data_IF_752644791128
#
_entry.id   IF_752644791128
#
_cell.length_a   1.000
_cell.length_b   1.000
_cell.length_c   1.000
_cell.angle_alpha   90.00
_cell.angle_beta   90.00
_cell.angle_gamma   90.00
#
_symmetry.space_group_name_H-M   'P 1'
#
loop_
_entity.id
_entity.type
_entity.pdbx_description
1 polymer ?
#
# COMPACT_ATOMS: atom_id res chain seq x y z
N UNK A 1 -2.33 -14.46 -17.62
CA UNK A 1 -2.92 -12.94 -17.95
C UNK A 1 -3.77 -12.33 -16.51
N UNK A 2 -4.44 -12.98 -16.02
CA UNK A 2 -5.25 -13.00 -14.82
C UNK A 2 -4.49 -11.90 -13.53
N UNK A 3 -3.77 -12.71 -13.59
CA UNK A 3 -2.79 -12.29 -11.93
C UNK A 3 -1.74 -11.28 -12.16
N UNK A 4 -2.02 -10.96 -13.09
CA UNK A 4 -1.18 -9.73 -13.85
C UNK A 4 -2.38 -8.61 -13.86
N UNK A 5 -3.42 -8.58 -14.47
CA UNK A 5 -4.46 -7.84 -14.15
C UNK A 5 -4.86 -7.76 -12.64
N UNK A 6 -5.18 -8.94 -12.18
CA UNK A 6 -5.63 -8.64 -10.80
C UNK A 6 -4.52 -8.11 -10.15
N UNK A 7 -3.09 -8.38 -10.34
CA UNK A 7 -1.94 -7.37 -9.26
C UNK A 7 -1.69 -5.87 -9.53
N UNK A 8 -1.98 -5.09 -10.80
CA UNK A 8 -2.23 -3.89 -11.31
C UNK A 8 -3.61 -3.20 -10.91
N UNK A 9 -4.89 -3.59 -10.68
CA UNK A 9 -5.86 -3.22 -10.53
C UNK A 9 -5.99 -3.66 -9.15
N UNK A 10 -5.47 -4.10 -8.52
CA UNK A 10 -5.03 -4.57 -6.55
C UNK A 10 -6.19 -4.89 -6.29
N UNK A 11 -6.81 -6.22 -6.73
CA UNK A 11 -7.54 -6.85 -6.26
C UNK A 11 -7.90 -8.10 -5.53
N UNK A 12 -6.35 -8.66 -5.58
CA UNK A 12 -6.24 -10.14 -4.62
C UNK A 12 -6.52 -11.16 -4.62
N UNK A 13 -7.16 -11.14 -6.58
CA UNK A 13 -7.57 -11.97 -7.01
C UNK A 13 -6.27 -13.27 -7.51
N UNK A 14 -6.94 -14.80 -7.22
CA UNK A 14 -5.39 -15.39 -7.97
C UNK A 14 -6.25 -16.86 -8.37
N UNK A 15 -5.71 -17.20 -9.07
CA UNK A 15 -6.10 -18.55 -10.02
C UNK A 15 -5.34 -19.49 -9.79
N UNK A 16 -4.34 -19.36 -9.29
CA UNK A 16 -3.08 -20.17 -8.86
C UNK A 16 -2.45 -19.44 -7.40
N UNK A 17 -2.31 -20.32 -6.09
CA UNK A 17 -1.42 -20.06 -5.21
C UNK A 17 -0.28 -19.15 -5.40
N UNK A 18 -0.19 -17.96 -4.74
CA UNK A 18 1.21 -16.94 -4.83
C UNK A 18 2.80 -17.18 -4.16
N UNK A 19 2.09 -18.07 -3.02
CA UNK A 19 3.55 -18.59 -2.36
C UNK A 19 4.15 -19.40 -3.28
N UNK A 20 3.40 -20.76 -3.59
CA UNK A 20 3.61 -21.87 -3.94
C UNK A 20 3.49 -22.05 -5.67
N UNK A 21 3.04 -21.44 -6.17
CA UNK A 21 3.27 -21.75 -8.05
C UNK A 21 4.48 -20.73 -8.07
N UNK A 22 4.67 -19.35 -7.95
CA UNK A 22 5.81 -18.49 -8.04
C UNK A 22 7.13 -18.28 -7.76
N UNK A 23 7.90 -18.38 -8.73
CA UNK A 23 9.55 -18.34 -8.27
C UNK A 23 9.24 -16.95 -7.69
N UNK A 24 10.97 -16.79 -7.20
CA UNK A 24 10.96 -15.51 -6.30
C UNK A 24 10.82 -14.55 -7.09
N UNK A 25 11.17 -14.48 -8.32
CA UNK A 25 11.47 -13.52 -9.26
C UNK A 25 9.58 -13.10 -9.66
N UNK A 26 8.68 -14.43 -9.94
CA UNK A 26 7.38 -14.14 -9.90
C UNK A 26 6.68 -13.53 -8.88
N UNK A 27 6.91 -13.61 -8.16
CA UNK A 27 6.34 -12.92 -7.02
C UNK A 27 6.80 -11.19 -6.66
N UNK A 28 8.48 -11.33 -6.87
CA UNK A 28 8.98 -9.42 -7.63
C UNK A 28 8.03 -9.26 -8.18
N UNK A 29 7.42 -9.71 -9.53
CA UNK A 29 7.28 -9.02 -10.03
C UNK A 29 5.83 -8.75 -9.82
N UNK A 30 5.05 -9.42 -8.96
CA UNK A 30 3.73 -9.50 -8.74
C UNK A 30 3.68 -7.94 -8.15
N UNK A 31 4.25 -8.26 -6.82
CA UNK A 31 4.59 -7.05 -6.05
C UNK A 31 4.65 -5.81 -6.68
N UNK A 32 5.72 -5.53 -7.37
CA UNK A 32 6.27 -4.31 -8.12
C UNK A 32 4.59 -4.27 -9.60
N UNK A 33 3.70 -4.82 -9.46
CA UNK A 33 2.44 -4.68 -10.66
C UNK A 33 1.43 -4.36 -9.15
N UNK A 34 1.13 -4.51 -7.93
CA UNK A 34 0.43 -3.59 -7.16
C UNK A 34 1.08 -2.71 -6.55
N UNK A 35 2.21 -2.30 -6.34
CA UNK A 35 3.05 -1.20 -6.16
C UNK A 35 2.77 0.09 -7.07
N UNK A 36 2.87 -0.83 -8.09
CA UNK A 36 2.93 0.47 -9.19
C UNK A 36 0.71 0.71 -9.72
N UNK A 37 0.00 -0.30 -9.55
CA UNK A 37 -1.33 0.13 -9.41
C UNK A 37 -1.94 0.44 -8.18
N UNK A 38 -1.39 0.40 -6.74
CA UNK A 38 -1.90 0.79 -5.34
C UNK A 38 -1.09 2.61 -5.77
N UNK A 39 0.03 2.83 -6.41
CA UNK A 39 0.63 4.25 -5.51
C UNK A 39 -0.30 5.26 -7.07
N UNK A 40 -0.58 4.68 -7.84
CA UNK A 40 -1.78 5.66 -9.19
C UNK A 40 -3.05 5.38 -8.83
N UNK A 41 -3.58 4.57 -7.87
CA UNK A 41 -5.04 4.92 -7.27
C UNK A 41 -4.79 5.61 -6.57
N UNK A 42 -3.63 6.24 -5.13
CA UNK A 42 -3.89 6.20 -4.18
C UNK A 42 -3.51 8.24 -4.63
N UNK A 43 -2.77 8.40 -5.96
CA UNK A 43 -2.03 9.26 -6.13
C UNK A 43 -3.47 10.67 -7.05
N UNK A 44 -3.88 9.69 -8.03
CA UNK A 44 -5.11 9.96 -8.93
C UNK A 44 -6.48 10.26 -7.54
N UNK A 45 -6.64 9.66 -6.73
CA UNK A 45 -7.31 9.91 -5.54
C UNK A 45 -7.14 11.56 -4.82
N UNK A 46 -6.15 11.80 -4.20
CA UNK A 46 -5.62 12.47 -3.51
C UNK A 46 -5.91 13.76 -4.46
N UNK A 47 -5.50 13.57 -5.90
CA UNK A 47 -5.42 14.65 -6.57
C UNK A 47 -7.11 15.49 -7.14
N UNK A 48 -7.72 14.07 -7.20
CA UNK A 48 -9.21 14.18 -7.14
C UNK A 48 -9.58 15.26 -6.02
N UNK A 49 -9.59 14.64 -4.62
CA UNK A 49 -9.70 15.41 -3.69
C UNK A 49 -9.56 16.68 -3.75
N UNK A 50 -7.94 16.88 -3.80
CA UNK A 50 -7.62 18.39 -4.18
C UNK A 50 -8.26 19.41 -5.23
N UNK A 51 -8.54 18.85 -5.85
CA UNK A 51 -9.48 19.37 -7.06
C UNK A 51 -10.89 19.96 -6.27
N UNK A 52 -11.57 18.38 -5.93
CA UNK A 52 -12.96 19.16 -5.13
C UNK A 52 -12.70 19.86 -3.57
N UNK A 53 -11.47 19.90 -3.28
CA UNK A 53 -11.37 20.85 -2.68
C UNK A 53 -11.09 22.19 -3.04
N UNK A 54 -10.48 22.51 -3.59
CA UNK A 54 -10.08 23.24 -4.66
C UNK A 54 -11.53 24.38 -4.62
N UNK A 55 -12.06 24.06 -5.67
CA UNK A 55 -13.21 24.53 -5.63
C UNK A 55 -14.52 24.36 -4.44
N UNK A 56 -14.23 24.52 -3.48
CA UNK A 56 -14.98 24.82 -2.36
C UNK A 56 -14.34 25.91 -1.37
N UNK A 57 -12.75 25.38 -1.54
CA UNK A 57 -11.83 26.80 -1.14
C UNK A 57 -11.78 27.99 -2.33
N UNK A 58 -11.97 27.78 -3.66
CA UNK A 58 -12.67 28.73 -4.03
C UNK A 58 -13.81 29.73 -3.95
N UNK A 59 -14.43 28.86 -4.12
CA UNK A 59 -16.11 29.75 -3.43
C UNK A 59 -15.90 30.39 -2.30
N UNK A 60 -15.39 29.90 -1.10
CA UNK A 60 -15.05 30.09 -0.12
C UNK A 60 -13.78 31.29 0.17
N UNK A 61 -13.09 31.47 -0.62
CA UNK A 61 -12.04 32.20 -0.99
C UNK A 61 -12.47 33.25 -1.97
N UNK A 62 -13.30 33.20 -2.60
CA UNK A 62 -13.96 34.15 -3.57
C UNK A 62 -15.36 35.44 -2.71
N UNK A 63 -15.93 34.28 -1.56
CA UNK A 63 -16.19 35.13 -0.62
C UNK A 63 -15.08 35.90 0.11
N UNK A 64 -14.09 35.48 1.05
CA UNK A 64 -12.90 36.08 1.75
C UNK A 64 -12.07 37.11 1.22
N UNK A 65 -11.61 37.00 -0.28
CA UNK A 65 -10.63 37.07 -1.46
C UNK A 65 -10.50 38.68 -1.72
N UNK A 66 -10.95 39.40 -0.84
CA UNK A 66 -10.52 41.41 -0.82
C UNK A 66 -9.49 40.74 -0.56
N UNK A 67 -8.46 39.94 0.33
CA UNK A 67 -7.32 40.01 0.73
C UNK A 67 -6.00 39.11 0.69
N UNK A 68 -5.15 39.02 0.12
CA UNK A 68 -3.95 38.49 -0.44
C UNK A 68 -3.80 36.92 -1.48
N UNK A 69 -3.05 37.49 -2.53
CA UNK A 69 -2.78 36.79 -3.77
C UNK A 69 -2.00 35.49 -3.21
N UNK A 70 -1.68 34.23 -4.14
CA UNK A 70 -0.72 33.31 -3.88
C UNK A 70 -1.17 32.07 -3.96
N UNK A 71 -1.01 31.14 -4.93
CA UNK A 71 -1.19 29.38 -4.83
C UNK A 71 -1.12 29.40 -6.14
N UNK A 72 0.37 28.76 -6.40
CA UNK A 72 1.05 28.36 -6.83
C UNK A 72 0.86 27.28 -7.80
N UNK A 73 1.27 27.28 -8.69
CA UNK A 73 1.34 25.72 -9.65
C UNK A 73 2.25 24.92 -9.35
N UNK A 74 2.84 24.38 -8.27
CA UNK A 74 3.81 23.23 -8.09
C UNK A 74 3.06 21.69 -7.42
N UNK A 75 1.79 21.46 -8.18
CA UNK A 75 1.30 20.65 -7.30
C UNK A 75 1.12 19.13 -7.31
N UNK A 76 0.85 18.55 -8.82
CA UNK A 76 1.11 17.29 -8.89
C UNK A 76 2.31 16.40 -8.19
N UNK A 77 3.47 17.01 -8.63
CA UNK A 77 4.67 16.07 -8.34
C UNK A 77 4.88 16.15 -7.15
N UNK A 78 4.25 17.50 -6.65
CA UNK A 78 4.81 17.69 -5.05
C UNK A 78 3.87 16.63 -3.93
N UNK A 79 2.15 16.19 -4.22
CA UNK A 79 1.63 15.46 -3.74
C UNK A 79 2.17 14.29 -4.34
N UNK A 80 2.71 13.73 -5.55
CA UNK A 80 2.82 12.05 -5.79
C UNK A 80 4.23 11.67 -4.84
N UNK A 81 5.19 12.65 -4.65
CA UNK A 81 6.11 12.97 -3.75
C UNK A 81 5.80 12.83 -2.02
N UNK A 82 4.82 13.41 -1.56
CA UNK A 82 4.59 13.24 -0.53
C UNK A 82 3.78 11.99 -0.37
N UNK A 83 2.70 11.12 -1.27
CA UNK A 83 2.03 10.32 -1.43
C UNK A 83 3.45 9.15 -1.36
N UNK A 84 4.26 8.88 -2.08
CA UNK A 84 5.42 8.09 -2.11
C UNK A 84 6.32 7.87 -0.90
N UNK A 85 6.45 9.28 0.01
CA UNK A 85 7.18 9.39 1.03
C UNK A 85 6.71 8.33 2.38
N UNK A 86 5.44 8.91 2.12
CA UNK A 86 4.44 8.07 3.55
C UNK A 86 4.31 6.56 2.83
N UNK A 87 4.23 6.36 1.76
CA UNK A 87 4.16 5.04 1.37
C UNK A 87 5.12 3.98 2.03
N UNK A 88 6.74 4.79 1.88
CA UNK A 88 7.87 4.21 1.62
C UNK A 88 7.74 4.13 3.56
N UNK A 89 7.62 4.82 3.98
CA UNK A 89 7.13 4.98 5.87
C UNK A 89 6.83 3.79 6.50
N UNK A 90 5.54 4.35 6.16
CA UNK A 90 4.18 2.80 5.98
C UNK A 90 4.67 1.22 6.24
N UNK A 91 5.43 1.04 5.10
CA UNK A 91 5.31 -0.23 4.48
C UNK A 91 6.74 -0.92 4.67
N UNK A 92 8.30 0.46 5.36
CA UNK A 92 9.42 -0.03 6.06
C UNK A 92 8.77 -0.66 7.82
N UNK A 93 8.06 0.15 8.33
CA UNK A 93 7.24 0.18 9.58
C UNK A 93 6.78 -1.14 9.93
N UNK A 94 5.83 -1.50 8.88
CA UNK A 94 5.16 -2.28 8.77
C UNK A 94 5.88 -3.82 8.30
N UNK A 95 6.34 -3.33 7.27
CA UNK A 95 7.60 -4.91 7.25
C UNK A 95 8.29 -5.16 8.30
N UNK A 96 9.27 -4.42 8.98
CA UNK A 96 9.83 -4.75 9.86
C UNK A 96 9.29 -5.05 11.30
N UNK A 97 8.03 -4.64 11.36
CA UNK A 97 7.11 -5.20 12.57
C UNK A 97 6.22 -6.78 12.29
N UNK A 98 5.99 -7.27 11.04
CA UNK A 98 6.04 -8.61 10.79
C UNK A 98 6.92 -9.35 10.88
N UNK A 99 7.98 -8.87 10.00
CA UNK A 99 9.27 -9.69 9.74
C UNK A 99 9.76 -10.34 11.16
N UNK A 100 9.90 -9.17 12.38
CA UNK A 100 9.97 -9.86 13.78
C UNK A 100 9.30 -10.60 14.18
N UNK A 101 7.78 -10.33 14.22
CA UNK A 101 6.71 -11.18 14.59
C UNK A 101 6.65 -12.48 14.27
N UNK A 102 7.29 -12.50 13.44
CA UNK A 102 7.31 -13.80 12.13
C UNK A 102 8.82 -14.62 12.51
N UNK A 103 9.75 -13.92 12.54
CA UNK A 103 10.55 -14.68 13.32
C UNK A 103 10.63 -14.85 14.57
N UNK A 104 10.40 -14.09 15.86
CA UNK A 104 10.75 -14.54 16.95
C UNK A 104 9.33 -15.47 17.62
N UNK A 105 8.15 -15.49 16.68
CA UNK A 105 6.94 -15.78 17.17
C UNK A 105 6.44 -17.05 16.55
N UNK A 106 6.94 -17.26 15.56
CA UNK A 106 7.05 -18.46 14.52
C UNK A 106 8.09 -18.83 13.94
N UNK A 107 9.24 -18.79 14.20
CA UNK A 107 10.60 -19.50 13.99
C UNK A 107 11.16 -19.34 13.01
N UNK A 108 9.95 -18.20 11.62
CA UNK A 108 10.53 -18.33 10.50
C UNK A 108 11.85 -18.04 9.93
N UNK A 109 13.10 -18.73 9.10
CA UNK A 109 14.24 -17.88 8.87
C UNK A 109 14.24 -16.65 9.06
N UNK A 110 15.25 -15.75 9.15
CA UNK A 110 15.41 -14.39 9.17
C UNK A 110 14.89 -13.70 7.47
N UNK A 111 15.69 -14.62 6.45
CA UNK A 111 15.65 -14.04 5.34
C UNK A 111 13.97 -14.33 5.04
N UNK A 112 13.26 -15.25 5.18
CA UNK A 112 11.57 -15.45 4.64
C UNK A 112 10.68 -14.66 5.52
N UNK A 113 11.28 -14.52 6.59
CA UNK A 113 10.28 -13.57 7.73
C UNK A 113 10.34 -11.99 7.18
N UNK A 114 11.59 -11.42 6.55
CA UNK A 114 11.79 -10.53 6.09
C UNK A 114 11.64 -10.12 4.49
N UNK A 115 11.76 -11.00 3.31
CA UNK A 115 10.45 -11.42 2.45
C UNK A 115 9.09 -11.21 2.72
N UNK A 116 8.80 -12.23 3.70
CA UNK A 116 7.11 -12.17 3.51
C UNK A 116 6.83 -10.58 4.61
N UNK A 117 7.71 -10.38 5.20
CA UNK A 117 7.20 -8.90 6.18
C UNK A 117 6.99 -7.52 4.92
N UNK A 118 8.02 -7.90 4.12
CA UNK A 118 7.75 -6.69 2.66
C UNK A 118 6.84 -6.86 2.15
N UNK A 119 6.36 -8.15 1.76
CA UNK A 119 5.65 -8.14 0.70
C UNK A 119 4.52 -8.38 1.24
N UNK A 120 4.16 -8.82 2.39
CA UNK A 120 2.50 -8.81 3.02
C UNK A 120 2.43 -6.45 3.39
N UNK A 121 3.42 -5.91 3.77
CA UNK A 121 3.38 -5.11 4.57
C UNK A 121 2.81 -3.79 2.61
N UNK A 122 3.30 -4.18 1.95
CA UNK A 122 3.56 -3.43 0.66
C UNK A 122 2.17 -4.27 0.05
N UNK A 123 1.32 -5.44 0.15
CA UNK A 123 0.62 -5.89 0.14
C UNK A 123 -1.01 -5.37 0.62
N UNK A 124 -0.71 -4.89 1.87
CA UNK A 124 -1.88 -4.01 2.74
C UNK A 124 -1.85 -2.79 2.95
N UNK A 125 -0.74 -2.59 2.08
CA UNK A 125 -1.05 -0.27 2.35
C UNK A 125 -1.28 -0.38 0.92
N UNK A 126 -1.51 -1.22 0.13
CA UNK A 126 -1.57 -0.68 -1.18
C UNK A 126 -2.98 -1.67 -1.45
N UNK A 127 -3.80 -2.18 -0.34
CA UNK A 127 -5.11 -2.95 -0.75
C UNK A 127 -5.03 -4.37 -1.92
N UNK A 128 -3.71 -4.92 -1.73
CA UNK A 128 -3.81 -5.90 -2.51
C UNK A 128 -4.32 -7.14 -2.52
N UNK A 129 -4.36 -7.81 -1.07
CA UNK A 129 -4.89 -8.96 -0.90
C UNK A 129 -4.06 -10.11 -1.31
N UNK A 130 -2.53 -9.65 -1.94
CA UNK A 130 -1.95 -10.97 -2.08
C UNK A 130 -1.26 -11.22 -0.93
N UNK A 131 -0.98 -12.36 -0.84
CA UNK A 131 -0.24 -13.29 0.61
C UNK A 131 0.69 -14.22 0.03
N UNK A 132 1.88 -13.93 0.32
CA UNK A 132 2.84 -15.42 0.03
C UNK A 132 2.72 -16.73 1.12
N UNK A 133 1.42 -16.42 1.82
CA UNK A 133 0.93 -17.88 2.30
C UNK A 133 -0.08 -18.49 1.62
N UNK A 134 -0.03 -20.03 1.51
CA UNK A 134 -1.24 -20.59 0.89
C UNK A 134 -2.47 -20.45 1.38
N UNK A 135 -2.57 -20.62 2.70
CA UNK A 135 -3.49 -20.10 3.70
C UNK A 135 -4.14 -18.40 3.51
N UNK A 136 -3.38 -17.45 2.61
CA UNK A 136 -3.22 -16.32 3.34
C UNK A 136 -2.90 -16.26 4.66
N UNK A 137 -3.56 -15.07 5.71
CA UNK A 137 -2.72 -14.58 6.91
C UNK A 137 -3.68 -15.80 8.27
N UNK A 138 -4.80 -16.29 7.34
CA UNK A 138 -5.67 -16.98 8.19
C UNK A 138 -4.90 -17.54 9.37
N UNK A 139 -4.11 -18.58 9.10
CA UNK A 139 -3.20 -18.77 10.64
C UNK A 139 -2.96 -18.11 11.51
N UNK A 140 -3.33 -16.80 11.83
CA UNK A 140 -2.54 -15.77 12.64
C UNK A 140 -4.10 -15.24 12.79
N UNK A 141 -5.24 -15.55 12.50
CA UNK A 141 -6.64 -15.08 13.00
C UNK A 141 -6.26 -14.84 14.58
N UNK A 142 -5.21 -15.75 15.56
CA UNK A 142 -5.45 -15.31 16.55
C UNK A 142 -4.45 -14.39 17.35
N UNK A 143 -3.67 -13.98 16.23
CA UNK A 143 -2.27 -13.27 16.65
C UNK A 143 -2.64 -11.87 16.23
N UNK A 144 -3.03 -10.96 17.48
CA UNK A 144 -2.90 -9.47 17.01
C UNK A 144 -1.86 -8.64 17.27
N UNK A 145 -0.78 -9.21 17.07
CA UNK A 145 0.72 -8.41 16.98
C UNK A 145 1.18 -9.21 15.27
N UNK A 146 0.26 -9.75 14.65
CA UNK A 146 0.16 -9.91 12.89
C UNK A 146 -1.24 -9.18 12.51
N UNK A 147 -2.12 -9.33 13.10
CA UNK A 147 -3.11 -8.94 11.96
C UNK A 147 -3.19 -7.10 12.40
N UNK A 148 -2.73 -6.42 13.89
CA UNK A 148 -2.52 -4.85 13.82
C UNK A 148 -1.49 -4.25 13.08
N UNK A 149 -0.67 -4.96 12.30
CA UNK A 149 0.64 -3.92 11.56
C UNK A 149 0.01 -4.30 10.00
N UNK A 150 -1.27 -5.59 9.52
CA UNK A 150 -1.87 -5.11 8.46
C UNK A 150 -2.89 -4.60 8.23
N UNK A 151 -3.89 -4.46 9.36
CA UNK A 151 -5.04 -3.28 9.21
C UNK A 151 -4.60 -1.93 9.57
N UNK A 152 -3.50 -1.78 10.39
CA UNK A 152 -3.73 -0.16 9.85
C UNK A 152 -2.84 0.32 8.75
N UNK A 153 -1.99 0.09 7.99
CA UNK A 153 -1.18 0.72 6.75
C UNK A 153 -3.00 0.17 5.53
N UNK A 154 -3.89 -0.48 6.20
CA UNK A 154 -5.18 -0.68 4.91
C UNK A 154 -6.26 0.29 4.93
N UNK A 155 -6.13 0.79 6.38
CA UNK A 155 -7.04 2.14 6.57
C UNK A 155 -6.54 3.20 6.16
N UNK A 156 -4.84 3.18 5.66
CA UNK A 156 -4.35 5.03 5.28
C UNK A 156 -4.35 4.98 3.89
N UNK A 157 -4.07 3.38 3.14
CA UNK A 157 -4.03 3.51 1.94
C UNK A 157 -5.64 3.57 0.86
#
# INVERSE_FOLDING_TARGET
MFTAVSAVCVTGLVTVDTGTYWSSFGQWMIMALFQIGGFGMMTAATLLGLLVNRSFRLRTRLTAQAETHTLGIGDVSSVAKLVLFVTVIVEVMTALALALRLHLGYDLPLAEAAWSGLFHSVSAFNNADFSTFPDNVMRFVADGWVLSPLMAPTAIG
#
